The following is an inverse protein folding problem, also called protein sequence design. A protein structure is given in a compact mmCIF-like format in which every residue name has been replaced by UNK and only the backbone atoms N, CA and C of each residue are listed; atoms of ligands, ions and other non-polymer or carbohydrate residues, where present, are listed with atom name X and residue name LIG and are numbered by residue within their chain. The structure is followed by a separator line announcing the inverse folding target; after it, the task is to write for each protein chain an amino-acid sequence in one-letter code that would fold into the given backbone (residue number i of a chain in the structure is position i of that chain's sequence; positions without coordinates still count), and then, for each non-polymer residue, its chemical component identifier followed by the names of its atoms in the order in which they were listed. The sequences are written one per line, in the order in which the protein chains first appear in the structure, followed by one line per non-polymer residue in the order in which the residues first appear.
data_IF_898399835325
#
_entry.id   IF_898399835325
#
_cell.length_a   1.000
_cell.length_b   1.000
_cell.length_c   1.000
_cell.angle_alpha   90.00
_cell.angle_beta   90.00
_cell.angle_gamma   90.00
#
_symmetry.space_group_name_H-M   'P 1'
#
loop_
_entity.id
_entity.type
_entity.pdbx_description
1 polymer ?
#
# COMPACT_ATOMS: atom_id res chain seq x y z
N UNK A 1 -13.61 8.01 52.49
CA UNK A 1 -14.34 8.03 51.70
C UNK A 1 -14.22 8.78 50.31
N UNK A 2 -13.98 10.44 50.55
CA UNK A 2 -13.58 11.02 49.46
C UNK A 2 -12.39 10.38 48.67
N UNK A 3 -11.49 10.33 49.29
CA UNK A 3 -9.97 9.59 48.93
C UNK A 3 -9.54 8.31 48.15
N UNK A 4 -10.48 7.40 48.27
CA UNK A 4 -10.58 6.29 47.52
C UNK A 4 -11.23 6.38 46.73
N UNK A 5 -12.06 7.31 45.91
CA UNK A 5 -13.11 7.07 45.10
C UNK A 5 -11.72 7.97 43.85
N UNK A 6 -11.05 8.67 44.31
CA UNK A 6 -10.23 9.49 43.20
C UNK A 6 -8.47 8.00 42.63
N UNK A 7 -8.69 7.60 43.46
CA UNK A 7 -7.73 6.38 43.20
C UNK A 7 -8.37 5.39 42.51
N UNK A 8 -9.72 5.02 42.02
CA UNK A 8 -10.08 4.12 41.40
C UNK A 8 -10.83 4.80 40.28
N UNK A 9 -10.88 6.02 39.88
CA UNK A 9 -10.58 7.30 38.75
C UNK A 9 -9.48 7.07 38.13
N UNK A 10 -8.65 6.69 38.54
CA UNK A 10 -7.18 7.09 38.36
C UNK A 10 -6.72 5.81 37.46
N UNK A 11 -6.88 4.60 38.41
CA UNK A 11 -6.44 3.54 37.70
C UNK A 11 -8.16 3.20 36.37
N UNK A 12 -8.98 3.43 36.25
CA UNK A 12 -9.63 3.07 35.18
C UNK A 12 -9.24 4.11 33.59
N UNK A 13 -8.88 5.30 34.26
CA UNK A 13 -7.92 5.89 33.06
C UNK A 13 -7.14 5.30 31.94
N UNK A 14 -6.13 4.75 32.85
CA UNK A 14 -5.17 3.86 31.97
C UNK A 14 -5.60 2.50 31.02
N UNK A 15 -6.69 2.38 31.61
CA UNK A 15 -7.75 1.23 30.37
C UNK A 15 -7.93 2.02 28.94
N UNK A 16 -7.52 2.93 28.67
CA UNK A 16 -7.58 3.11 27.43
C UNK A 16 -6.88 2.19 26.28
N UNK A 17 -7.92 1.49 25.72
CA UNK A 17 -8.02 0.47 24.59
C UNK A 17 -7.47 1.40 23.78
N UNK A 18 -6.10 1.03 23.92
CA UNK A 18 -4.96 0.69 23.04
C UNK A 18 -6.30 0.23 21.45
N UNK A 19 -6.63 0.42 20.27
CA UNK A 19 -7.38 -0.02 19.10
C UNK A 19 -5.99 -0.77 18.96
N UNK A 20 -5.85 -1.78 18.95
CA UNK A 20 -5.10 -3.16 18.59
C UNK A 20 -4.65 -2.72 17.00
N UNK A 21 -4.33 -2.15 16.86
CA UNK A 21 -3.75 -2.36 15.01
C UNK A 21 -3.64 -3.76 14.94
N UNK A 22 -4.38 -4.13 14.65
CA UNK A 22 -4.47 -5.80 13.82
C UNK A 22 -3.08 -5.50 12.92
N UNK A 23 -1.99 -5.81 12.85
CA UNK A 23 -1.01 -6.04 12.34
C UNK A 23 -1.32 -6.99 11.50
N UNK A 24 -1.64 -6.71 9.71
CA UNK A 24 -2.18 -7.16 9.09
C UNK A 24 -0.82 -8.12 8.63
N UNK A 25 -1.55 -9.37 8.60
CA UNK A 25 -0.27 -10.51 7.74
C UNK A 25 1.34 -10.62 8.51
N UNK A 26 1.80 -12.01 7.98
CA UNK A 26 3.21 -12.49 8.41
C UNK A 26 4.29 -11.74 7.52
N UNK A 27 4.29 -10.79 6.77
CA UNK A 27 4.86 -10.22 6.09
C UNK A 27 5.55 -11.40 4.97
N UNK A 28 4.57 -11.48 4.99
CA UNK A 28 5.01 -13.21 3.71
C UNK A 28 4.48 -13.01 2.35
N UNK A 29 4.20 -11.35 1.93
CA UNK A 29 3.63 -10.88 0.68
C UNK A 29 1.93 -11.70 0.35
N UNK A 30 1.61 -11.86 -1.24
CA UNK A 30 0.14 -12.25 -1.11
C UNK A 30 0.22 -14.07 -0.97
N UNK A 31 1.21 -14.68 -0.25
CA UNK A 31 0.79 -16.59 -0.17
C UNK A 31 0.26 -16.76 1.11
N UNK A 32 1.02 -15.42 2.22
CA UNK A 32 0.56 -15.60 3.68
C UNK A 32 -0.79 -15.92 4.01
N UNK A 33 -1.33 -16.99 4.47
CA UNK A 33 -2.16 -16.86 5.34
C UNK A 33 -3.01 -15.43 6.29
N UNK A 34 -3.86 -15.53 5.59
CA UNK A 34 -4.89 -14.24 6.43
C UNK A 34 -4.23 -13.08 5.54
N UNK A 35 -3.65 -12.67 4.40
CA UNK A 35 -2.95 -11.73 3.62
C UNK A 35 -4.37 -11.53 2.91
N UNK A 36 -4.49 -9.99 2.80
CA UNK A 36 -5.74 -9.60 1.94
C UNK A 36 -5.11 -9.66 0.21
N UNK A 37 -4.38 -9.96 -0.06
CA UNK A 37 -3.56 -10.12 -1.27
C UNK A 37 -3.58 -11.89 -1.47
N UNK A 38 -4.14 -12.36 -0.82
CA UNK A 38 -4.44 -13.95 -1.12
C UNK A 38 -5.10 -14.64 -2.34
N UNK A 39 -6.07 -13.59 -2.13
CA UNK A 39 -7.37 -13.94 -2.85
C UNK A 39 -7.56 -14.90 -2.99
N UNK A 40 -7.20 -16.37 -2.39
CA UNK A 40 -7.67 -17.52 -2.62
C UNK A 40 -8.03 -18.35 -1.26
N UNK A 41 -9.27 -18.28 -1.06
CA UNK A 41 -10.25 -19.15 0.37
C UNK A 41 -9.11 -19.67 0.96
N UNK A 42 -8.58 -19.42 1.90
CA UNK A 42 -7.79 -20.27 3.33
C UNK A 42 -8.90 -20.21 4.08
N UNK A 43 -9.17 -22.17 3.42
CA UNK A 43 -10.14 -22.87 4.86
C UNK A 43 -8.81 -23.33 5.33
N UNK A 44 -8.84 -22.39 6.82
CA UNK A 44 -8.43 -22.71 7.81
C UNK A 44 -9.46 -23.24 9.17
N UNK A 45 -9.61 -24.37 9.32
CA UNK A 45 -9.58 -25.04 10.72
C UNK A 45 -10.77 -24.68 11.46
N UNK A 46 -11.84 -23.80 10.54
CA UNK A 46 -13.65 -23.70 11.06
C UNK A 46 -13.21 -22.49 11.36
N UNK A 47 -12.72 -21.60 11.32
CA UNK A 47 -12.75 -20.34 11.26
C UNK A 47 -12.82 -19.24 10.07
N UNK A 48 -14.27 -18.13 10.70
CA UNK A 48 -14.41 -18.23 8.82
C UNK A 48 -13.38 -17.10 8.57
N UNK A 49 -13.23 -16.97 6.92
CA UNK A 49 -12.92 -15.74 6.13
C UNK A 49 -13.00 -14.99 6.96
N UNK A 50 -11.63 -14.77 7.11
CA UNK A 50 -10.96 -12.69 7.53
C UNK A 50 -11.62 -11.55 6.65
N UNK A 51 -11.76 -12.11 5.31
CA UNK A 51 -12.53 -11.56 4.12
C UNK A 51 -13.55 -12.55 3.61
N UNK A 52 -15.03 -12.11 3.53
CA UNK A 52 -15.66 -13.11 2.76
C UNK A 52 -15.28 -14.04 1.59
N UNK A 53 -16.07 -15.53 1.03
CA UNK A 53 -15.84 -16.14 0.61
C UNK A 53 -15.06 -15.62 -1.23
N UNK A 54 -14.13 -15.96 -1.60
CA UNK A 54 -13.50 -15.64 -3.09
C UNK A 54 -13.94 -16.69 -4.14
N UNK A 55 -15.09 -16.82 -3.97
CA UNK A 55 -15.81 -17.63 -4.72
C UNK A 55 -15.50 -16.91 -6.13
N UNK A 56 -15.31 -15.67 -5.95
CA UNK A 56 -15.37 -14.63 -7.66
C UNK A 56 -13.71 -15.11 -8.29
N UNK A 57 -13.05 -15.40 -7.36
CA UNK A 57 -11.76 -15.97 -8.09
C UNK A 57 -11.78 -17.52 -7.68
N UNK A 58 -12.94 -18.17 -8.95
CA UNK A 58 -13.32 -19.65 -8.84
C UNK A 58 -12.19 -20.72 -9.37
N UNK A 59 -10.88 -20.12 -9.70
CA UNK A 59 -9.68 -20.74 -10.40
C UNK A 59 -8.89 -21.11 -9.36
N UNK A 60 -8.86 -19.80 -8.09
CA UNK A 60 -7.86 -19.40 -6.97
C UNK A 60 -6.65 -19.68 -7.47
N UNK A 61 -6.42 -18.96 -7.94
CA UNK A 61 -5.27 -18.72 -9.16
C UNK A 61 -4.72 -16.95 -8.37
N UNK A 62 -3.77 -17.07 -7.26
CA UNK A 62 -3.55 -16.05 -6.67
C UNK A 62 -2.89 -14.56 -7.45
N UNK A 63 -2.03 -14.73 -8.74
CA UNK A 63 -1.50 -13.74 -9.60
C UNK A 63 -2.53 -13.83 -10.20
N UNK A 64 -3.41 -14.09 -10.82
CA UNK A 64 -4.54 -13.89 -11.92
C UNK A 64 -5.11 -12.50 -11.52
N UNK A 65 -5.15 -11.92 -10.48
CA UNK A 65 -6.16 -11.35 -10.39
C UNK A 65 -5.18 -9.74 -10.83
N UNK A 66 -4.50 -10.11 -10.50
CA UNK A 66 -3.20 -8.76 -10.88
C UNK A 66 -2.30 -8.76 -12.41
N UNK A 67 -2.21 -10.43 -12.58
CA UNK A 67 -1.46 -10.38 -14.35
C UNK A 67 -2.13 -11.30 -14.98
N UNK A 68 -1.72 -11.46 -16.17
CA UNK A 68 -1.72 -12.67 -17.27
C UNK A 68 -0.52 -12.83 -17.69
N UNK A 69 -0.62 -14.37 -18.05
CA UNK A 69 0.79 -14.33 -18.60
C UNK A 69 0.99 -14.07 -20.08
N UNK A 70 0.35 -13.89 -21.03
CA UNK A 70 0.51 -13.41 -22.12
C UNK A 70 -0.54 -12.11 -22.43
N UNK A 71 -0.16 -11.09 -23.13
CA UNK A 71 -0.81 -10.24 -23.60
C UNK A 71 -1.78 -10.96 -24.29
N UNK A 72 -3.58 -10.08 -24.43
CA UNK A 72 -4.71 -10.45 -24.49
C UNK A 72 -4.79 -10.10 -25.99
N UNK A 73 -3.99 -9.05 -26.56
CA UNK A 73 -4.51 -8.45 -27.72
C UNK A 73 -5.08 -7.22 -26.88
N UNK A 74 -5.24 -6.96 -25.64
CA UNK A 74 -6.04 -5.75 -25.73
C UNK A 74 -5.57 -4.03 -25.11
N UNK A 75 -5.82 -3.79 -26.30
CA UNK A 75 -5.20 -2.41 -26.56
C UNK A 75 -5.25 -1.19 -25.62
N UNK A 76 -6.53 -1.62 -24.83
CA UNK A 76 -6.78 -0.37 -23.85
C UNK A 76 -6.20 -1.00 -22.72
N UNK A 77 -5.62 -2.02 -22.11
CA UNK A 77 -4.94 -2.52 -20.99
C UNK A 77 -3.78 -2.24 -20.98
N UNK A 78 -3.48 -2.40 -22.18
CA UNK A 78 -1.62 -1.79 -22.49
C UNK A 78 -1.43 -0.57 -21.94
N UNK A 79 -1.81 -0.41 -20.40
CA UNK A 79 -0.86 0.43 -19.48
C UNK A 79 0.64 0.66 -19.61
N UNK A 80 0.98 1.81 -19.77
CA UNK A 80 2.28 2.05 -20.10
C UNK A 80 3.76 1.43 -19.56
N UNK A 81 3.23 0.64 -18.63
CA UNK A 81 4.17 -0.16 -17.41
C UNK A 81 4.60 -1.77 -18.01
N UNK A 82 3.86 -2.42 -19.38
CA UNK A 82 4.42 -3.47 -19.76
C UNK A 82 4.28 -4.59 -18.76
N UNK A 83 3.85 -4.67 -17.68
CA UNK A 83 3.38 -5.48 -16.79
C UNK A 83 2.45 -6.57 -16.86
N UNK A 84 2.16 -7.11 -18.12
CA UNK A 84 1.03 -8.14 -18.43
C UNK A 84 0.10 -7.71 -17.24
N UNK A 85 -0.97 -6.68 -17.28
CA UNK A 85 -1.93 -6.62 -16.03
C UNK A 85 -2.93 -6.86 -16.62
N UNK A 86 -3.72 -7.91 -15.55
CA UNK A 86 -5.08 -8.27 -15.47
C UNK A 86 -6.51 -7.46 -15.51
N UNK A 87 -6.08 -6.44 -14.41
CA UNK A 87 -7.15 -5.90 -13.71
C UNK A 87 -7.66 -4.96 -14.24
N UNK A 88 -9.06 -4.21 -14.59
CA UNK A 88 -9.26 -2.70 -14.80
C UNK A 88 -8.75 -1.64 -14.40
N UNK A 89 -8.27 -0.46 -14.21
CA UNK A 89 -7.59 0.35 -13.84
C UNK A 89 -8.52 2.14 -13.99
N UNK A 90 -8.58 2.43 -13.38
CA UNK A 90 -9.64 3.50 -13.57
C UNK A 90 -8.51 5.01 -14.23
N UNK A 91 -9.44 5.59 -15.55
CA UNK A 91 -9.12 6.62 -15.93
C UNK A 91 -9.01 8.06 -16.24
N UNK A 92 -10.60 7.96 -15.41
CA UNK A 92 -11.09 9.19 -15.07
C UNK A 92 -11.43 9.61 -13.85
N UNK A 93 -11.13 8.75 -12.34
CA UNK A 93 -10.70 9.77 -11.67
C UNK A 93 -9.37 10.37 -10.99
N UNK A 94 -9.79 11.97 -11.19
CA UNK A 94 -8.63 12.94 -10.95
C UNK A 94 -8.07 12.98 -9.58
N UNK A 95 -6.84 12.38 -8.98
CA UNK A 95 -6.00 12.79 -8.00
C UNK A 95 -5.95 13.89 -7.38
N UNK A 96 -6.17 14.42 -6.11
CA UNK A 96 -4.84 15.20 -5.61
C UNK A 96 -3.55 14.96 -5.61
N UNK A 97 -2.92 15.52 -6.02
CA UNK A 97 -1.21 14.73 -5.70
C UNK A 97 -0.76 16.08 -4.49
N UNK A 98 0.72 14.77 -4.22
CA UNK A 98 1.34 15.29 -3.20
C UNK A 98 2.53 15.87 -3.97
N UNK A 99 2.11 17.52 -3.59
CA UNK A 99 2.69 18.69 -4.29
C UNK A 99 3.61 19.83 -3.61
N UNK A 100 3.93 20.70 -4.20
CA UNK A 100 4.43 21.77 -3.67
C UNK A 100 3.77 22.41 -2.64
N UNK A 101 2.68 22.36 -3.04
CA UNK A 101 1.41 23.76 -2.28
C UNK A 101 1.24 22.74 -1.39
N UNK A 102 1.57 22.08 -0.80
CA UNK A 102 1.29 21.31 0.69
C UNK A 102 2.57 20.90 1.53
N UNK A 103 3.99 20.76 0.46
CA UNK A 103 5.04 19.99 0.78
C UNK A 103 6.24 21.19 -0.12
N UNK A 104 6.47 22.20 0.66
CA UNK A 104 7.39 23.42 0.11
C UNK A 104 9.04 23.53 0.22
N UNK A 105 9.06 21.58 0.32
CA UNK A 105 10.17 20.83 0.34
C UNK A 105 10.47 19.68 -0.45
N UNK A 106 9.68 19.95 -1.08
CA UNK A 106 9.85 18.77 -2.30
C UNK A 106 10.24 19.31 -3.76
N UNK A 107 11.84 18.72 -3.67
CA UNK A 107 12.60 19.34 -5.00
C UNK A 107 12.36 18.18 -5.86
N UNK A 108 11.93 17.08 -5.90
CA UNK A 108 11.30 15.96 -7.41
C UNK A 108 10.08 16.73 -7.91
N UNK A 109 10.77 16.55 -9.48
CA UNK A 109 9.49 16.04 -9.99
C UNK A 109 8.11 15.79 -10.02
N UNK A 110 6.95 16.34 -9.40
CA UNK A 110 5.69 15.72 -9.55
C UNK A 110 5.18 15.02 -10.51
N UNK A 111 4.66 14.30 -10.98
CA UNK A 111 3.34 13.46 -12.52
C UNK A 111 2.09 14.55 -11.98
N UNK A 112 1.58 15.19 -12.75
CA UNK A 112 0.10 15.38 -12.48
C UNK A 112 -0.86 15.02 -12.36
N UNK A 113 -0.69 13.72 -12.17
CA UNK A 113 -1.58 12.64 -12.01
C UNK A 113 -0.66 10.84 -11.63
N UNK A 114 -1.32 10.08 -10.92
CA UNK A 114 -0.71 8.82 -10.64
C UNK A 114 -0.12 8.26 -11.92
N UNK A 115 1.07 7.78 -12.09
CA UNK A 115 1.70 7.05 -12.96
C UNK A 115 2.39 5.40 -12.48
N UNK A 116 3.14 5.07 -13.44
CA UNK A 116 3.88 4.16 -13.28
C UNK A 116 2.66 2.46 -12.76
N UNK A 117 3.86 2.44 -11.35
CA UNK A 117 3.50 0.71 -10.81
C UNK A 117 2.11 1.07 -10.59
N UNK A 118 1.89 2.85 -9.99
CA UNK A 118 1.09 3.08 -8.65
C UNK A 118 -0.52 2.87 -9.31
N UNK A 119 -0.58 3.48 -10.47
CA UNK A 119 -1.84 2.96 -11.31
C UNK A 119 -2.37 1.48 -11.03
N UNK A 120 -1.55 0.74 -10.73
CA UNK A 120 -1.64 -0.73 -10.46
C UNK A 120 -2.48 -1.40 -9.45
N UNK A 121 -2.04 -0.27 -8.20
CA UNK A 121 -2.51 -0.34 -7.27
C UNK A 121 -3.71 0.54 -7.06
N UNK A 122 -3.94 1.72 -7.57
CA UNK A 122 -5.20 2.06 -7.34
C UNK A 122 -6.07 1.70 -8.28
N UNK A 123 -6.13 1.05 -8.89
CA UNK A 123 -6.72 -0.02 -9.88
C UNK A 123 -8.05 -0.92 -8.52
N UNK A 124 -7.18 -1.60 -7.41
CA UNK A 124 -8.28 -1.90 -6.42
C UNK A 124 -8.45 -0.81 -5.12
N UNK A 125 -7.56 -0.06 -4.61
CA UNK A 125 -7.48 0.81 -3.94
C UNK A 125 -8.02 2.02 -4.00
N UNK A 126 -8.17 2.47 -5.01
CA UNK A 126 -8.84 3.79 -4.96
C UNK A 126 -10.68 3.95 -4.88
N UNK A 127 -11.11 2.70 -4.67
CA UNK A 127 -12.63 2.47 -3.95
C UNK A 127 -13.60 2.44 -5.34
N UNK A 128 -12.97 2.84 -6.71
CA UNK A 128 -13.86 3.22 -7.90
C UNK A 128 -13.83 1.34 -8.24
N UNK A 129 -12.44 1.04 -8.78
CA UNK A 129 -12.69 0.03 -9.34
C UNK A 129 -13.15 -1.25 -8.63
N UNK A 130 -13.99 -2.07 -8.69
CA UNK A 130 -14.22 -3.32 -8.42
C UNK A 130 -12.63 -4.21 -8.04
N UNK A 131 -12.65 -4.81 -6.91
CA UNK A 131 -11.21 -5.75 -6.76
C UNK A 131 -11.54 -6.98 -7.62
N UNK A 132 -12.90 -7.57 -8.03
CA UNK A 132 -13.27 -8.75 -9.09
C UNK A 132 -13.31 -8.38 -10.14
N UNK A 133 -12.67 -6.91 -10.95
CA UNK A 133 -12.50 -6.68 -12.03
C UNK A 133 -11.20 -7.29 -13.27
N UNK A 134 -11.28 -8.47 -13.24
CA UNK A 134 -10.02 -8.71 -13.81
C UNK A 134 -10.71 -9.99 -14.86
N UNK A 135 -9.72 -10.54 -15.54
CA UNK A 135 -10.11 -10.98 -16.81
C UNK A 135 -11.08 -10.83 -18.28
N UNK A 136 -11.94 -10.81 -18.34
CA UNK A 136 -13.47 -10.55 -19.40
C UNK A 136 -13.65 -9.49 -17.98
N UNK A 137 -13.64 -9.72 -17.01
CA UNK A 137 -14.48 -8.27 -15.92
C UNK A 137 -13.54 -6.79 -15.72
N UNK A 138 -12.74 -6.54 -16.38
CA UNK A 138 -11.63 -5.63 -16.65
C UNK A 138 -11.88 -5.03 -18.03
N UNK A 139 -13.00 -4.95 -18.34
CA UNK A 139 -12.95 -3.94 -19.92
C UNK A 139 -14.77 -3.07 -19.79
N UNK A 140 -14.29 -1.95 -20.95
CA UNK A 140 -15.45 -1.53 -20.77
C UNK A 140 -16.47 -2.34 -21.78
N UNK A 141 -18.01 -2.35 -21.13
CA UNK A 141 -18.92 -3.40 -21.95
C UNK A 141 -18.85 -4.19 -20.88
N UNK A 142 -17.95 -4.87 -20.25
CA UNK A 142 -18.35 -6.64 -19.46
C UNK A 142 -18.59 -6.23 -18.18
N UNK A 143 -19.41 -6.94 -17.06
CA UNK A 143 -19.99 -6.81 -16.03
C UNK A 143 -18.99 -6.48 -15.08
N UNK A 144 -19.20 -5.15 -15.02
CA UNK A 144 -18.20 -4.58 -13.67
C UNK A 144 -18.01 -5.54 -12.43
N UNK A 145 -16.88 -5.55 -11.94
CA UNK A 145 -17.20 -5.97 -10.72
C UNK A 145 -17.88 -5.74 -9.87
N UNK A 146 -18.49 -6.13 -8.57
CA UNK A 146 -19.21 -5.41 -7.61
C UNK A 146 -18.46 -5.36 -6.15
N UNK A 147 -17.08 -5.68 -6.32
CA UNK A 147 -16.22 -6.49 -4.81
C UNK A 147 -15.55 -4.80 -4.96
N UNK A 148 -15.99 -3.58 -4.81
CA UNK A 148 -15.65 -2.64 -4.51
C UNK A 148 -14.81 -2.22 -2.50
N UNK A 149 -13.75 -1.09 -2.77
CA UNK A 149 -13.69 -0.70 -1.16
C UNK A 149 -14.06 -0.38 -1.22
N UNK A 150 -15.26 -0.02 -0.62
CA UNK A 150 -16.42 1.04 -0.39
C UNK A 150 -16.95 0.87 1.37
N UNK A 151 -16.43 0.07 2.28
CA UNK A 151 -17.27 -0.25 3.59
C UNK A 151 -17.75 -1.41 4.04
N UNK A 152 -18.81 -1.49 2.68
CA UNK A 152 -19.21 -3.19 2.74
C UNK A 152 -19.03 -3.90 2.41
N UNK A 153 -17.79 -4.27 1.30
CA UNK A 153 -17.09 -5.69 1.00
C UNK A 153 -15.78 -5.32 1.71
N UNK A 154 -15.42 -4.04 1.87
CA UNK A 154 -14.10 -4.33 2.68
C UNK A 154 -14.17 -2.81 3.23
N UNK A 155 -13.63 -2.70 4.58
CA UNK A 155 -13.40 -1.45 5.72
C UNK A 155 -12.42 -1.00 4.19
N UNK A 156 -13.03 0.92 5.31
CA UNK A 156 -12.43 2.05 4.08
C UNK A 156 -11.00 2.53 4.74
N UNK A 157 -10.44 0.93 5.78
CA UNK A 157 -9.18 1.61 5.73
C UNK A 157 -8.45 1.16 4.62
N UNK A 158 -9.01 0.33 3.83
CA UNK A 158 -8.24 -0.45 2.55
C UNK A 158 -7.97 0.69 1.49
N UNK A 159 -8.69 1.50 1.44
CA UNK A 159 -9.13 2.67 0.34
C UNK A 159 -7.30 3.49 0.80
N UNK A 160 -7.23 3.44 -0.74
CA UNK A 160 -6.45 4.68 -1.13
C UNK A 160 -6.78 6.04 -1.97
N UNK A 161 -6.48 6.70 -1.30
CA UNK A 161 -6.32 7.53 0.22
C UNK A 161 -7.55 7.47 0.94
N UNK A 162 -6.99 7.49 1.79
CA UNK A 162 -7.59 7.45 3.13
C UNK A 162 -7.67 8.20 3.92
N UNK A 163 -7.80 9.86 3.06
CA UNK A 163 -7.34 10.91 4.33
C UNK A 163 -8.67 11.46 4.98
N UNK A 164 -7.98 12.09 5.87
CA UNK A 164 -9.52 12.22 7.47
C UNK A 164 -10.30 13.29 6.91
N UNK A 165 -10.52 13.93 6.08
CA UNK A 165 -11.04 15.35 5.32
C UNK A 165 -12.04 14.64 4.52
N UNK A 166 -12.02 13.38 4.55
CA UNK A 166 -13.02 12.35 4.06
C UNK A 166 -13.55 12.76 2.31
N UNK A 167 -12.36 13.20 1.78
CA UNK A 167 -12.33 13.15 0.02
C UNK A 167 -11.48 12.05 -0.65
N UNK A 168 -12.09 11.46 -1.63
CA UNK A 168 -11.56 10.48 -2.06
C UNK A 168 -10.90 11.30 -3.17
N UNK A 169 -9.95 10.48 -3.61
CA UNK A 169 -8.74 10.83 -4.49
C UNK A 169 -7.82 11.42 -4.20
N UNK A 170 -7.54 12.01 -2.77
CA UNK A 170 -6.78 13.46 -2.36
C UNK A 170 -5.69 12.64 -1.60
N UNK A 171 -4.25 12.40 -2.55
CA UNK A 171 -3.24 12.00 -1.97
C UNK A 171 -2.08 13.08 -1.41
N UNK A 172 -2.43 14.02 -1.37
CA UNK A 172 -1.60 15.14 -0.55
C UNK A 172 -1.53 14.47 0.64
N UNK A 173 -0.02 14.81 1.11
CA UNK A 173 0.02 14.66 2.41
C UNK A 173 0.16 13.12 3.26
N UNK A 174 0.02 12.12 1.89
CA UNK A 174 -0.51 10.79 2.96
C UNK A 174 0.70 10.06 1.99
N UNK A 175 0.42 9.95 0.55
CA UNK A 175 1.41 9.03 -0.47
C UNK A 175 1.95 9.86 -1.54
N UNK A 176 3.82 10.24 -1.16
CA UNK A 176 4.61 10.69 -2.32
C UNK A 176 4.57 10.02 -3.32
N UNK A 177 3.75 9.81 -4.30
CA UNK A 177 4.08 8.70 -5.20
C UNK A 177 3.92 9.68 -6.50
N UNK A 178 4.73 8.99 -7.50
CA UNK A 178 4.85 9.43 -9.41
C UNK A 178 5.73 10.71 -8.98
N UNK A 179 6.35 10.90 -8.14
CA UNK A 179 7.46 12.02 -7.93
C UNK A 179 8.94 10.94 -8.21
N UNK A 180 9.69 12.03 -9.14
CA UNK A 180 11.05 11.42 -9.34
C UNK A 180 12.21 11.75 -8.78
N UNK A 181 12.94 10.59 -8.17
CA UNK A 181 13.74 11.05 -7.02
C UNK A 181 14.56 12.22 -7.46
N UNK A 182 14.83 13.38 -6.40
CA UNK A 182 15.64 14.48 -7.06
C UNK A 182 16.83 14.14 -7.14
N UNK A 183 17.37 13.89 -8.39
CA UNK A 183 18.54 13.71 -9.32
C UNK A 183 19.75 14.65 -8.18
N UNK A 184 19.54 15.70 -8.06
CA UNK A 184 20.50 16.09 -7.80
C UNK A 184 20.72 16.59 -6.24
N UNK A 185 20.15 15.49 -5.53
CA UNK A 185 20.16 15.78 -3.84
C UNK A 185 20.33 14.08 -3.43
N UNK A 186 20.61 13.24 -4.36
CA UNK A 186 20.72 11.58 -4.28
C UNK A 186 22.40 11.62 -3.84
N UNK A 187 22.41 10.99 -2.49
CA UNK A 187 23.47 11.17 -1.93
C UNK A 187 24.48 12.13 -1.55
N UNK A 188 23.39 13.51 -1.43
CA UNK A 188 24.01 14.94 -1.19
C UNK A 188 24.93 14.95 0.27
N UNK A 189 24.60 13.94 0.89
CA UNK A 189 24.78 14.09 2.45
C UNK A 189 24.67 15.20 3.48
N UNK A 190 23.18 15.53 3.05
CA UNK A 190 21.98 16.60 3.59
C UNK A 190 20.94 15.88 3.72
N UNK A 191 20.40 15.73 2.69
CA UNK A 191 18.85 15.77 2.34
C UNK A 191 18.70 14.20 2.04
N UNK A 192 19.23 13.59 1.07
CA UNK A 192 19.13 11.53 0.87
C UNK A 192 19.88 11.02 0.87
N UNK A 193 20.00 10.36 1.35
CA UNK A 193 21.21 8.85 1.14
C UNK A 193 21.13 8.19 -0.35
N UNK A 194 22.24 8.03 -0.59
CA UNK A 194 22.26 7.42 -1.70
C UNK A 194 21.56 5.84 -2.22
N UNK A 195 20.99 5.99 -3.01
CA UNK A 195 20.02 5.56 -3.59
C UNK A 195 20.57 4.02 -3.65
N UNK A 196 21.65 3.78 -4.51
CA UNK A 196 22.44 2.83 -5.02
C UNK A 196 22.92 2.21 -4.00
N UNK A 197 23.15 2.56 -2.79
CA UNK A 197 23.78 2.04 -1.30
C UNK A 197 22.44 1.67 -0.31
N UNK A 198 21.81 2.92 -0.47
CA UNK A 198 20.64 2.69 0.63
C UNK A 198 19.91 1.47 0.49
N UNK A 199 19.65 0.80 1.34
CA UNK A 199 18.58 -0.52 1.71
C UNK A 199 17.83 -0.92 2.32
N UNK A 200 16.64 -1.31 2.12
CA UNK A 200 15.22 -1.93 2.74
C UNK A 200 16.14 -3.26 2.99
N UNK A 201 14.90 -3.31 4.83
CA UNK A 201 15.05 -4.54 5.21
C UNK A 201 15.65 -6.11 4.82
N UNK A 202 15.48 -6.35 3.23
CA UNK A 202 16.18 -7.49 2.57
C UNK A 202 17.08 -6.55 2.18
N UNK A 203 17.54 -5.77 2.12
CA UNK A 203 18.87 -5.52 1.57
C UNK A 203 18.67 -5.07 0.04
N UNK A 204 17.60 -5.08 -0.57
CA UNK A 204 17.54 -4.04 -2.08
C UNK A 204 17.76 -2.94 -1.59
N UNK A 205 18.40 -2.08 -2.92
CA UNK A 205 18.79 -0.33 -2.78
C UNK A 205 17.77 0.06 -2.93
N UNK A 206 17.77 1.06 -2.68
CA UNK A 206 16.42 1.93 -3.06
C UNK A 206 16.63 2.63 -4.72
N UNK A 207 17.31 2.02 -5.15
CA UNK A 207 17.50 2.65 -6.53
C UNK A 207 16.69 1.63 -7.10
N UNK A 208 16.96 -0.13 -6.64
CA UNK A 208 15.97 -1.41 -7.60
C UNK A 208 14.64 -1.44 -7.51
N UNK A 209 13.82 -0.41 -6.06
CA UNK A 209 12.38 -0.45 -6.13
C UNK A 209 12.06 1.38 -6.74
N UNK A 210 12.78 1.56 -7.10
CA UNK A 210 12.25 3.05 -8.11
C UNK A 210 11.30 2.57 -9.05
N UNK A 211 10.54 2.94 -9.72
CA UNK A 211 10.23 3.02 -11.33
C UNK A 211 9.96 4.21 -11.99
N UNK A 212 11.56 3.61 -12.72
CA UNK A 212 11.96 4.15 -13.88
C UNK A 212 12.73 5.75 -12.97
N UNK A 213 13.16 5.56 -12.35
CA UNK A 213 13.86 6.75 -11.10
C UNK A 213 12.48 7.22 -10.01
N UNK A 214 11.29 6.63 -10.54
CA UNK A 214 9.88 7.85 -9.50
C UNK A 214 9.80 6.47 -8.07
N UNK A 215 9.44 7.53 -7.16
CA UNK A 215 8.61 6.72 -5.92
C UNK A 215 7.44 6.38 -6.39
N UNK A 216 7.12 5.13 -5.84
CA UNK A 216 5.83 4.70 -6.38
C UNK A 216 5.39 3.69 -5.45
N UNK A 217 4.20 3.29 -5.05
CA UNK A 217 3.41 2.47 -4.70
C UNK A 217 4.96 1.37 -4.23
N UNK A 218 4.90 0.67 -4.90
CA UNK A 218 6.11 -0.48 -5.13
C UNK A 218 7.47 0.10 -4.71
N UNK A 219 7.63 1.34 -4.18
CA UNK A 219 8.90 1.64 -3.55
C UNK A 219 9.08 1.13 -2.17
N UNK A 220 7.85 1.48 -1.57
CA UNK A 220 7.53 1.09 -0.37
C UNK A 220 7.06 0.03 0.16
N UNK A 221 6.00 -0.57 -0.88
CA UNK A 221 5.93 -1.60 -0.73
C UNK A 221 6.07 -2.91 -1.46
N UNK A 222 6.01 -3.96 -0.73
CA UNK A 222 5.68 -5.39 -1.66
C UNK A 222 4.84 -6.22 -0.98
N UNK A 223 4.58 -6.40 -2.53
CA UNK A 223 3.10 -7.42 -2.33
C UNK A 223 3.63 -8.86 -2.86
N UNK A 224 4.94 -9.17 -3.17
CA UNK A 224 5.06 -10.24 -3.47
C UNK A 224 5.50 -11.13 -2.14
N UNK A 225 5.64 -12.74 -2.34
CA UNK A 225 6.31 -13.42 -1.36
C UNK A 225 8.05 -13.07 -0.73
N UNK A 226 9.20 -12.82 -1.47
CA UNK A 226 9.71 -12.62 -1.91
C UNK A 226 10.62 -12.36 -0.49
N UNK A 227 11.37 -13.00 -0.18
CA UNK A 227 12.05 -13.87 1.65
C UNK A 227 12.50 -12.12 2.10
N UNK A 228 11.82 -11.56 3.08
CA UNK A 228 12.02 -10.47 3.75
C UNK A 228 11.82 -9.47 2.89
N UNK A 229 10.90 -9.43 1.97
CA UNK A 229 10.68 -8.04 1.22
C UNK A 229 9.19 -7.27 1.73
N UNK A 230 8.66 -7.75 2.24
CA UNK A 230 7.68 -7.20 3.63
C UNK A 230 8.06 -7.79 5.01
N UNK A 231 7.67 -6.69 6.02
CA UNK A 231 7.91 -6.70 7.04
C UNK A 231 6.96 -6.98 7.56
N UNK A 232 6.70 -7.96 8.54
CA UNK A 232 5.62 -8.68 9.17
C UNK A 232 5.13 -7.39 10.13
N UNK A 233 4.02 -7.61 10.40
CA UNK A 233 3.25 -7.03 11.06
C UNK A 233 2.77 -5.44 10.75
N UNK A 234 3.69 -5.15 9.28
CA UNK A 234 3.35 -4.07 8.71
C UNK A 234 2.05 -3.89 6.98
N UNK A 235 1.58 -2.85 6.80
CA UNK A 235 0.94 -2.64 5.59
C UNK A 235 1.73 -3.23 4.27
N UNK A 236 2.33 -4.44 4.14
CA UNK A 236 2.99 -4.77 3.18
C UNK A 236 4.54 -3.95 3.21
N UNK A 237 5.10 -3.02 3.66
CA UNK A 237 6.13 -2.07 4.03
C UNK A 237 7.76 -2.83 4.04
N UNK A 238 8.59 -2.61 3.16
CA UNK A 238 10.01 -2.89 3.01
C UNK A 238 10.34 -2.53 4.09
N UNK A 239 10.08 -1.58 5.24
CA UNK A 239 11.13 -1.23 6.17
C UNK A 239 9.98 -0.99 7.29
N UNK A 240 10.18 -1.23 8.67
CA UNK A 240 9.16 -0.81 9.74
C UNK A 240 9.05 0.89 9.51
N UNK A 241 7.80 1.24 9.59
CA UNK A 241 6.78 2.73 9.70
C UNK A 241 7.47 3.20 11.27
N UNK A 242 7.75 2.41 12.24
CA UNK A 242 8.25 2.71 13.88
C UNK A 242 9.00 1.84 14.14
N UNK A 243 10.39 2.60 14.87
CA UNK A 243 11.24 2.09 15.50
C UNK A 243 10.62 0.75 17.03
N UNK A 244 9.48 1.21 17.23
CA UNK A 244 8.92 0.78 18.58
C UNK A 244 8.40 -0.89 18.01
N UNK A 245 7.66 -1.41 16.86
CA UNK A 245 7.38 -2.54 16.49
C UNK A 245 8.19 -3.49 16.73
N UNK A 246 10.03 -3.36 17.24
CA UNK A 246 11.06 -4.01 17.24
C UNK A 246 11.30 -4.40 19.05
N UNK A 247 10.60 -3.78 19.53
CA UNK A 247 10.75 -3.21 21.34
C UNK A 247 11.75 -2.71 21.59
N UNK A 248 11.92 -1.45 20.60
CA UNK A 248 13.39 -0.77 20.54
C UNK A 248 12.35 1.15 20.88
N UNK A 249 12.63 1.24 21.78
CA UNK A 249 12.25 2.98 22.31
C UNK A 249 13.28 4.02 21.62
N UNK A 250 13.65 3.55 20.49
CA UNK A 250 14.24 4.91 20.18
C UNK A 250 13.38 5.95 18.82
N UNK A 251 12.98 6.91 20.35
CA UNK A 251 12.96 8.41 19.22
C UNK A 251 11.93 8.13 18.16
N UNK A 252 10.54 7.69 17.61
CA UNK A 252 9.76 8.25 17.54
C UNK A 252 10.18 8.83 15.47
N UNK A 253 11.31 8.29 14.81
CA UNK A 253 11.42 8.41 13.68
C UNK A 253 11.25 6.89 13.34
N UNK A 254 10.81 6.92 11.53
CA UNK A 254 10.42 5.80 10.54
C UNK A 254 11.78 5.38 10.18
N UNK A 255 11.89 4.12 10.25
CA UNK A 255 13.11 3.60 9.51
C UNK A 255 13.00 3.77 8.10
N UNK A 256 11.46 3.56 7.83
CA UNK A 256 11.28 3.59 6.49
C UNK A 256 11.33 5.10 5.94
N UNK A 257 10.93 6.05 6.11
CA UNK A 257 11.33 7.71 6.14
C UNK A 257 13.15 7.40 5.57
N UNK A 258 13.67 6.80 6.31
CA UNK A 258 15.02 7.07 7.13
C UNK A 258 16.06 6.37 6.38
N UNK A 259 15.44 5.69 5.19
CA UNK A 259 16.40 5.02 4.17
C UNK A 259 16.38 5.38 3.15
N UNK A 260 15.54 6.22 2.74
CA UNK A 260 15.88 7.58 1.88
C UNK A 260 16.36 8.47 2.34
N UNK A 261 16.14 9.75 3.32
CA UNK A 261 16.11 10.79 4.37
C UNK A 261 17.71 10.64 5.08
N UNK A 262 18.25 11.83 5.19
CA UNK A 262 18.97 11.95 6.34
C UNK A 262 18.54 12.69 7.22
N UNK A 263 19.19 12.41 8.19
CA UNK A 263 18.00 13.13 9.69
C UNK A 263 18.72 14.55 10.50
#
# INVERSE_FOLDING_TARGET
MKKLIIVMMSLAMVIGISGIAMANGKGLGISAAGSPHNFVDEITNGAAPVVGSEDWNNRKEICRVCHVPHDHGRAYKRWTNGLLWNHAVDDTTTFVMYDHAWSNTLTGIQSAQPDGTAKLCLACHDGVIAVDSFDKKSGPGNGTGTKTIDGTNWSLGYKVPGYIDGDSSNLRGTHPLSIAFPAGEDGDGKNFNLTTTATWANGETVASTLDNGKVQCSTCHDVHDAPGAAMPGTHLLRQYNATAAMGNADSGASKLCLTCHIR
#
